data_IF_542715530295
#
_entry.id   IF_542715530295
#
_cell.length_a   1.000
_cell.length_b   1.000
_cell.length_c   1.000
_cell.angle_alpha   90.00
_cell.angle_beta   90.00
_cell.angle_gamma   90.00
#
_symmetry.space_group_name_H-M   'P 1'
#
loop_
_entity.id
_entity.type
_entity.pdbx_description
1 polymer ?
#
# COMPACT_ATOMS: atom_id res chain seq x y z
N UNK A 1 -5.95 15.84 33.17
CA UNK A 1 -5.18 15.41 32.35
C UNK A 1 -5.12 16.60 30.91
N UNK A 2 -4.50 17.60 31.31
CA UNK A 2 -4.60 18.64 29.48
C UNK A 2 -3.65 17.80 28.37
N UNK A 3 -4.76 17.83 27.82
CA UNK A 3 -4.57 17.18 26.16
C UNK A 3 -4.59 18.83 25.68
N UNK A 4 -3.54 19.29 24.95
CA UNK A 4 -3.29 20.22 23.88
C UNK A 4 -3.06 19.57 22.43
N UNK A 5 -4.58 19.64 21.51
CA UNK A 5 -4.77 18.21 20.71
C UNK A 5 -4.34 19.09 19.22
N UNK A 6 -3.45 18.28 18.32
CA UNK A 6 -3.26 19.22 16.98
C UNK A 6 -3.42 17.34 16.11
N UNK A 7 -4.27 17.66 15.17
CA UNK A 7 -4.91 18.28 13.96
C UNK A 7 -5.86 17.42 12.94
N UNK A 8 -6.76 17.66 13.05
CA UNK A 8 -7.86 16.78 12.08
C UNK A 8 -8.40 17.32 11.49
N UNK A 9 -8.44 16.61 10.54
CA UNK A 9 -9.34 16.66 8.43
C UNK A 9 -8.53 16.03 7.33
N UNK A 10 -8.70 14.93 7.39
CA UNK A 10 -8.72 14.02 6.15
C UNK A 10 -8.95 14.27 4.79
N UNK A 11 -10.30 15.27 4.73
CA UNK A 11 -10.23 15.36 3.17
C UNK A 11 -10.60 16.71 3.06
N UNK A 12 -10.96 17.60 1.90
CA UNK A 12 -10.40 18.88 1.48
C UNK A 12 -11.55 19.59 1.86
N UNK A 13 -13.04 19.19 1.90
CA UNK A 13 -14.23 19.63 3.15
C UNK A 13 -13.64 19.86 4.12
N UNK A 14 -13.04 19.12 5.17
CA UNK A 14 -12.12 19.87 6.56
C UNK A 14 -10.57 20.32 6.22
N UNK A 15 -10.29 20.87 4.86
CA UNK A 15 -8.89 21.31 4.54
C UNK A 15 -9.01 22.69 4.12
N UNK A 16 -9.89 23.42 3.96
CA UNK A 16 -10.12 24.53 3.33
C UNK A 16 -9.70 26.00 4.28
N UNK A 17 -8.69 25.71 5.74
CA UNK A 17 -8.22 26.66 5.94
C UNK A 17 -6.90 26.40 6.94
N UNK A 18 -5.69 27.47 6.98
CA UNK A 18 -4.16 26.84 6.76
C UNK A 18 -4.39 26.18 8.45
N UNK A 19 -3.59 25.07 8.58
CA UNK A 19 -3.20 24.62 9.22
C UNK A 19 -3.55 24.77 11.11
N UNK A 20 -4.48 23.97 11.08
CA UNK A 20 -4.88 23.37 12.48
C UNK A 20 -5.94 24.45 13.48
N UNK A 21 -7.03 23.33 13.43
CA UNK A 21 -8.18 24.62 14.22
C UNK A 21 -8.66 24.26 15.65
N UNK A 22 -9.06 23.42 16.09
CA UNK A 22 -9.76 22.97 17.69
C UNK A 22 -8.88 22.35 18.66
N UNK A 23 -8.93 22.86 19.40
CA UNK A 23 -8.09 22.06 21.21
C UNK A 23 -9.89 21.43 21.35
N UNK A 24 -9.87 20.05 22.30
CA UNK A 24 -10.30 19.42 22.84
C UNK A 24 -10.14 18.89 24.30
N UNK A 25 -11.72 19.89 24.74
CA UNK A 25 -11.50 19.88 26.72
C UNK A 25 -12.60 18.82 26.78
N UNK A 26 -11.86 17.91 27.48
CA UNK A 26 -12.62 16.05 27.99
C UNK A 26 -12.33 16.56 29.85
N UNK A 27 -11.97 17.63 30.50
CA UNK A 27 -12.00 17.69 32.10
C UNK A 27 -12.69 19.16 32.22
N UNK A 28 -13.07 19.22 33.45
CA UNK A 28 -13.58 20.66 33.82
C UNK A 28 -12.14 21.78 34.14
N UNK A 29 -11.00 21.14 33.74
CA UNK A 29 -9.53 21.90 33.85
C UNK A 29 -9.45 23.26 33.01
N UNK A 30 -9.11 24.31 33.68
CA UNK A 30 -8.80 25.50 32.36
C UNK A 30 -7.75 24.81 31.91
N UNK A 31 -8.19 25.22 30.45
CA UNK A 31 -7.24 25.68 29.00
C UNK A 31 -6.54 26.57 29.36
N UNK A 32 -5.03 26.63 29.48
CA UNK A 32 -3.95 28.48 29.46
C UNK A 32 -3.97 28.39 27.97
N UNK A 33 -3.84 29.38 27.87
CA UNK A 33 -2.56 29.97 26.72
C UNK A 33 -3.36 29.50 25.51
N UNK A 34 -4.60 29.10 25.00
CA UNK A 34 -4.52 28.42 23.69
C UNK A 34 -5.70 29.62 22.84
N UNK A 35 -4.43 29.98 21.60
CA UNK A 35 -5.30 30.62 20.46
C UNK A 35 -5.96 30.20 19.93
N UNK A 36 -6.34 29.26 19.72
CA UNK A 36 -7.53 28.55 18.88
C UNK A 36 -8.96 28.16 19.53
N UNK A 37 -9.36 27.83 18.74
CA UNK A 37 -10.84 28.19 18.83
C UNK A 37 -10.97 25.87 19.87
N UNK A 38 -11.48 25.97 21.08
CA UNK A 38 -11.96 24.74 21.69
C UNK A 38 -13.21 24.31 21.83
N UNK A 39 -13.11 22.81 21.19
CA UNK A 39 -14.48 22.33 21.52
C UNK A 39 -14.06 21.73 23.05
N UNK A 40 -15.10 21.58 24.00
CA UNK A 40 -15.91 21.71 25.11
C UNK A 40 -16.82 20.16 25.32
N UNK A 41 -15.80 19.34 25.31
CA UNK A 41 -16.73 17.99 25.93
C UNK A 41 -16.87 17.51 27.05
N UNK A 42 -16.64 18.36 27.89
CA UNK A 42 -16.14 17.55 28.88
C UNK A 42 -17.38 17.80 30.27
N UNK A 43 -18.76 18.31 29.29
CA UNK A 43 -20.15 17.47 30.14
C UNK A 43 -20.75 16.00 28.71
N UNK A 44 -20.16 15.78 27.80
CA UNK A 44 -20.49 14.36 27.16
C UNK A 44 -20.65 15.06 25.87
N UNK A 45 -21.56 16.61 25.73
CA UNK A 45 -21.99 17.04 24.54
C UNK A 45 -21.53 18.07 24.52
N UNK A 46 -21.40 19.02 23.39
CA UNK A 46 -21.34 20.59 22.98
C UNK A 46 -22.45 21.33 22.33
N UNK A 47 -22.90 22.47 23.05
CA UNK A 47 -24.64 22.88 21.86
C UNK A 47 -24.10 23.72 21.07
N UNK A 48 -23.01 24.15 20.46
CA UNK A 48 -22.31 24.99 20.12
C UNK A 48 -22.07 24.12 18.67
N UNK A 49 -21.24 23.35 18.58
CA UNK A 49 -20.79 22.69 17.52
C UNK A 49 -21.38 20.76 17.67
N UNK A 50 -22.22 20.33 16.90
CA UNK A 50 -23.03 19.20 17.07
C UNK A 50 -22.17 18.02 17.27
N UNK A 51 -21.21 18.09 18.54
CA UNK A 51 -20.46 16.90 18.94
C UNK A 51 -20.39 16.01 20.09
N UNK A 52 -20.49 15.01 19.93
CA UNK A 52 -20.69 14.15 21.44
C UNK A 52 -19.23 13.54 21.40
N UNK A 53 -19.05 13.18 22.87
CA UNK A 53 -17.75 12.69 23.32
C UNK A 53 -18.66 11.14 23.53
N UNK A 54 -17.90 10.04 23.75
CA UNK A 54 -18.32 8.86 24.23
C UNK A 54 -16.78 8.15 24.54
N UNK A 55 -16.88 7.34 25.77
CA UNK A 55 -15.41 6.68 26.65
C UNK A 55 -16.10 5.15 26.26
N UNK A 56 -15.34 4.92 25.52
CA UNK A 56 -15.16 3.09 25.01
C UNK A 56 -14.49 2.15 26.01
N UNK A 57 -15.50 1.84 26.77
CA UNK A 57 -15.05 0.64 27.90
C UNK A 57 -15.65 -0.97 27.61
N UNK A 58 -16.74 -0.83 26.98
CA UNK A 58 -17.71 -2.07 26.79
C UNK A 58 -18.42 -2.27 25.42
N UNK A 59 -19.24 -2.98 25.14
CA UNK A 59 -19.94 -3.28 24.15
C UNK A 59 -21.40 -2.11 24.45
N UNK A 60 -21.51 -1.69 25.34
CA UNK A 60 -23.12 -1.17 25.68
C UNK A 60 -22.38 0.54 25.13
N UNK A 61 -21.55 0.74 25.76
CA UNK A 61 -20.67 2.24 25.02
C UNK A 61 -20.40 2.11 23.78
N UNK A 62 -19.98 1.38 23.00
CA UNK A 62 -20.29 1.48 21.62
C UNK A 62 -21.55 1.80 21.00
N UNK A 63 -22.00 0.78 21.71
CA UNK A 63 -23.92 0.75 21.22
C UNK A 63 -24.21 2.33 21.55
N UNK A 64 -24.07 2.84 22.28
CA UNK A 64 -24.37 4.78 22.72
C UNK A 64 -23.66 5.25 21.74
N UNK A 65 -22.57 4.97 21.29
CA UNK A 65 -21.88 6.06 20.24
C UNK A 65 -22.45 5.34 18.82
N UNK A 66 -22.60 4.36 18.74
CA UNK A 66 -23.86 4.16 17.41
C UNK A 66 -24.85 4.85 17.09
N UNK A 67 -25.43 5.02 18.46
CA UNK A 67 -27.08 5.65 18.54
C UNK A 67 -26.85 7.35 17.88
N UNK A 68 -26.02 7.89 18.41
CA UNK A 68 -25.60 9.14 17.36
C UNK A 68 -24.92 9.23 16.04
N UNK A 69 -24.77 8.62 15.42
CA UNK A 69 -24.58 8.54 13.56
C UNK A 69 -26.13 8.47 13.13
N UNK A 70 -25.24 9.70 12.33
CA UNK A 70 -26.19 10.29 11.34
C UNK A 70 -27.13 11.30 12.38
N UNK A 71 -27.34 11.87 13.85
CA UNK A 71 -27.66 12.30 14.62
C UNK A 71 -26.76 13.23 15.18
N UNK A 72 -25.35 13.46 15.35
CA UNK A 72 -24.26 13.95 15.47
C UNK A 72 -23.56 14.63 14.32
N UNK A 73 -22.39 15.77 14.23
CA UNK A 73 -21.79 16.27 13.17
C UNK A 73 -20.46 15.45 13.65
N UNK A 74 -20.32 15.56 14.95
CA UNK A 74 -18.94 14.75 15.49
C UNK A 74 -19.15 13.59 16.48
N UNK A 75 -18.38 12.29 16.15
CA UNK A 75 -18.51 11.51 17.66
C UNK A 75 -17.41 11.33 18.21
N UNK A 76 -16.83 11.49 19.38
CA UNK A 76 -15.59 12.00 19.30
C UNK A 76 -15.13 11.14 20.30
N UNK A 77 -14.38 9.54 19.88
CA UNK A 77 -14.10 8.53 21.09
C UNK A 77 -12.62 8.63 22.16
N UNK A 78 -12.80 8.54 23.41
CA UNK A 78 -12.11 7.80 23.85
C UNK A 78 -12.14 6.19 24.47
N UNK A 79 -11.03 5.76 24.59
CA UNK A 79 -10.93 4.36 25.06
C UNK A 79 -10.52 3.99 26.43
N UNK A 80 -11.40 2.96 27.12
CA UNK A 80 -10.54 2.48 28.27
C UNK A 80 -9.02 1.62 27.84
N UNK A 81 -9.28 0.77 26.96
CA UNK A 81 -8.37 -0.14 26.49
C UNK A 81 -8.42 0.16 25.06
N UNK A 82 -7.16 0.66 24.07
CA UNK A 82 -7.28 0.62 22.58
C UNK A 82 -7.97 -0.59 22.01
N UNK A 83 -8.22 -0.89 21.10
CA UNK A 83 -9.28 -2.02 20.09
C UNK A 83 -9.68 -1.12 18.87
N UNK A 84 -9.57 -2.05 17.35
CA UNK A 84 -9.71 -1.33 16.57
C UNK A 84 -11.23 -1.97 15.37
N UNK A 85 -11.46 -2.92 16.75
CA UNK A 85 -12.89 -3.46 16.16
C UNK A 85 -14.46 -2.28 16.49
N UNK A 86 -13.94 -1.22 17.92
CA UNK A 86 -15.31 -0.25 17.78
C UNK A 86 -15.23 0.76 17.05
N UNK A 87 -13.91 1.08 16.28
CA UNK A 87 -13.09 1.81 15.76
C UNK A 87 -14.03 1.57 14.31
N UNK A 88 -13.88 0.65 13.84
CA UNK A 88 -14.11 -0.31 12.62
C UNK A 88 -15.89 -0.08 12.35
N UNK A 89 -16.50 -0.46 13.28
CA UNK A 89 -17.78 -0.70 13.48
C UNK A 89 -18.59 1.11 13.33
N UNK A 90 -17.45 1.85 14.57
CA UNK A 90 -18.08 3.22 13.83
C UNK A 90 -17.64 4.16 12.62
N UNK A 91 -16.73 3.61 12.12
CA UNK A 91 -16.09 4.21 10.50
C UNK A 91 -17.24 3.76 9.77
N UNK A 92 -17.90 1.98 9.53
CA UNK A 92 -18.90 1.43 9.15
C UNK A 92 -19.77 1.82 8.96
N UNK A 93 -20.66 1.83 10.71
CA UNK A 93 -21.99 2.91 10.48
C UNK A 93 -22.02 4.14 9.79
N UNK A 94 -20.77 5.10 10.03
CA UNK A 94 -20.71 6.51 9.57
C UNK A 94 -20.74 7.03 8.07
N UNK A 95 -20.74 5.49 7.45
CA UNK A 95 -20.57 6.20 6.29
C UNK A 95 -21.76 5.91 5.48
N UNK A 96 -21.40 6.96 4.53
CA UNK A 96 -23.09 7.82 4.12
C UNK A 96 -23.71 8.17 5.15
N UNK A 97 -23.14 8.76 5.97
CA UNK A 97 -24.23 9.84 6.75
C UNK A 97 -23.39 10.83 7.26
N UNK A 98 -23.28 12.58 7.36
CA UNK A 98 -22.78 13.10 7.57
C UNK A 98 -22.16 13.04 8.51
N UNK A 99 -21.71 12.46 9.67
CA UNK A 99 -21.59 12.18 10.93
C UNK A 99 -20.00 11.58 10.47
N UNK A 100 -19.09 12.67 11.15
CA UNK A 100 -17.46 12.30 11.39
C UNK A 100 -17.02 11.89 12.56
N UNK A 101 -15.96 10.69 12.39
CA UNK A 101 -15.24 10.12 14.03
C UNK A 101 -14.27 10.66 13.83
N UNK A 102 -13.78 10.68 15.32
CA UNK A 102 -12.86 11.25 16.12
C UNK A 102 -12.26 10.42 16.96
N UNK A 103 -11.02 9.55 16.98
CA UNK A 103 -10.61 8.66 17.86
C UNK A 103 -9.44 9.62 18.51
N UNK A 104 -9.60 10.05 20.11
CA UNK A 104 -8.68 10.05 20.93
C UNK A 104 -7.20 8.49 21.31
N UNK A 105 -6.30 9.21 20.71
CA UNK A 105 -5.20 7.78 21.03
C UNK A 105 -4.26 8.49 21.59
N UNK A 106 -3.23 7.53 22.21
CA UNK A 106 -1.78 8.00 23.00
C UNK A 106 -0.29 7.36 22.76
N UNK A 107 -0.73 6.61 21.35
CA UNK A 107 0.65 5.77 20.69
C UNK A 107 0.61 5.80 19.24
N UNK A 108 2.27 5.63 18.75
CA UNK A 108 2.11 5.69 17.06
C UNK A 108 1.05 4.45 16.67
N UNK A 109 0.86 2.96 17.10
CA UNK A 109 0.74 2.15 16.80
C UNK A 109 -0.48 2.30 16.69
N UNK A 110 -1.83 2.91 17.33
CA UNK A 110 -3.19 3.60 17.91
C UNK A 110 -3.49 4.62 16.87
N UNK A 111 -2.31 5.58 16.51
CA UNK A 111 -2.68 6.79 15.38
C UNK A 111 -2.66 6.10 14.08
N UNK A 112 -1.59 4.84 13.51
CA UNK A 112 -1.78 4.14 12.50
C UNK A 112 -3.26 3.34 12.34
N UNK A 113 -3.45 2.66 13.27
CA UNK A 113 -4.55 2.20 13.17
C UNK A 113 -6.27 2.88 12.99
N UNK A 114 -6.16 4.14 13.54
CA UNK A 114 -7.76 4.73 13.38
C UNK A 114 -6.97 5.21 12.12
N UNK A 115 -5.87 5.89 11.57
CA UNK A 115 -5.94 6.57 10.57
C UNK A 115 -6.21 5.59 9.29
N UNK A 116 -6.18 4.17 9.47
CA UNK A 116 -6.69 2.98 8.41
C UNK A 116 -7.75 2.14 8.79
N UNK A 117 -8.31 2.33 9.55
CA UNK A 117 -9.33 1.55 10.01
C UNK A 117 -10.42 1.48 8.93
N UNK A 118 -10.50 0.06 8.41
CA UNK A 118 -11.11 -0.43 7.64
C UNK A 118 -10.67 0.44 5.56
N UNK A 119 -9.45 0.81 5.56
CA UNK A 119 -8.81 1.69 4.21
C UNK A 119 -9.49 2.69 4.23
N UNK A 120 -10.47 3.27 5.03
CA UNK A 120 -11.05 4.47 5.08
C UNK A 120 -10.48 5.44 6.39
N UNK A 121 -10.46 4.84 7.23
CA UNK A 121 -9.96 5.91 8.32
C UNK A 121 -10.94 6.58 9.25
N UNK A 122 -10.49 7.04 10.59
CA UNK A 122 -11.97 8.06 10.97
C UNK A 122 -10.93 9.61 10.41
N UNK A 123 -12.47 10.09 10.26
CA UNK A 123 -12.11 11.50 9.81
C UNK A 123 -11.04 12.32 10.86
N UNK A 124 -10.59 11.85 11.93
CA UNK A 124 -9.71 12.54 13.15
C UNK A 124 -9.08 11.37 13.80
N UNK A 125 -7.88 11.57 14.29
CA UNK A 125 -6.72 10.90 15.09
C UNK A 125 -6.81 12.12 16.44
N UNK A 126 -7.15 12.31 17.28
CA UNK A 126 -6.34 13.29 18.73
C UNK A 126 -5.94 12.71 19.13
N UNK A 127 -4.60 14.18 19.18
CA UNK A 127 -3.29 13.11 20.57
C UNK A 127 -2.64 13.62 21.61
N UNK A 128 -2.09 13.68 22.46
CA UNK A 128 -1.41 14.37 23.41
C UNK A 128 -0.47 15.59 22.59
N UNK A 129 -0.28 16.74 23.30
CA UNK A 129 1.00 17.30 22.61
C UNK A 129 2.47 16.86 22.47
N UNK A 130 2.71 15.40 22.61
CA UNK A 130 4.05 15.35 22.47
C UNK A 130 4.71 15.24 21.02
N UNK A 131 5.59 15.31 21.13
CA UNK A 131 6.18 15.76 19.67
C UNK A 131 6.53 14.13 18.94
N UNK A 132 6.41 13.19 19.05
CA UNK A 132 6.63 11.69 19.04
C UNK A 132 5.23 11.95 18.45
N UNK A 133 3.96 11.83 18.79
CA UNK A 133 2.82 11.32 17.93
C UNK A 133 2.21 12.52 17.44
N UNK A 134 3.13 13.90 17.44
CA UNK A 134 2.53 14.66 16.97
C UNK A 134 3.09 14.57 15.09
N UNK A 135 4.78 13.88 15.26
CA UNK A 135 5.54 13.48 14.29
C UNK A 135 4.45 11.84 13.57
N UNK A 136 4.15 11.55 14.67
CA UNK A 136 3.54 10.52 14.22
C UNK A 136 2.42 10.30 13.32
N UNK A 137 1.06 11.63 13.79
CA UNK A 137 0.26 11.62 12.97
C UNK A 137 0.27 12.26 11.76
N UNK A 138 1.44 13.35 11.61
CA UNK A 138 1.59 14.26 10.65
C UNK A 138 1.97 13.59 9.37
N UNK A 139 2.87 12.31 10.06
CA UNK A 139 3.61 11.25 8.89
C UNK A 139 2.51 10.45 8.12
N UNK A 140 1.04 9.95 9.37
CA UNK A 140 0.48 9.01 8.54
C UNK A 140 -1.14 9.95 7.90
N UNK A 141 -0.71 11.17 8.42
CA UNK A 141 -1.61 12.64 7.64
C UNK A 141 -0.98 12.42 5.87
N UNK A 142 0.42 12.51 5.59
CA UNK A 142 0.98 12.55 4.65
C UNK A 142 0.28 11.50 3.94
N UNK A 143 0.78 10.42 3.81
CA UNK A 143 0.32 8.69 3.83
C UNK A 143 -1.23 9.20 3.06
N UNK A 144 -1.56 9.37 4.06
CA UNK A 144 -3.03 8.94 3.21
C UNK A 144 -3.52 10.14 2.47
N UNK A 145 -3.08 11.51 1.79
CA UNK A 145 -3.27 12.47 1.02
C UNK A 145 -2.55 11.94 -0.15
N UNK A 146 -1.28 11.34 -0.10
CA UNK A 146 -0.72 10.69 -1.42
C UNK A 146 -1.69 9.63 -2.25
N UNK A 147 -2.31 8.59 -0.84
CA UNK A 147 -3.22 8.07 -1.30
C UNK A 147 -4.51 8.05 -2.37
N UNK A 148 -4.99 9.55 -2.09
CA UNK A 148 -6.06 9.92 -1.88
C UNK A 148 -5.68 11.01 -3.32
N UNK A 149 -4.66 11.58 -3.55
CA UNK A 149 -4.10 11.57 -4.68
C UNK A 149 -3.56 10.49 -6.25
N UNK A 150 -3.34 9.46 -5.83
CA UNK A 150 -3.02 8.56 -6.70
C UNK A 150 -4.40 8.24 -6.62
N UNK A 151 -5.86 8.01 -6.03
CA UNK A 151 -6.89 7.80 -6.56
C UNK A 151 -7.46 8.98 -7.39
N UNK A 152 -7.59 10.27 -7.24
CA UNK A 152 -8.83 11.36 -7.94
C UNK A 152 -7.89 11.52 -9.10
N UNK A 153 -5.96 11.65 -9.33
CA UNK A 153 -5.58 12.30 -10.64
C UNK A 153 -6.06 11.10 -11.59
N UNK A 154 -6.91 11.53 -12.48
CA UNK A 154 -6.84 11.14 -14.15
C UNK A 154 -6.00 10.62 -14.67
N UNK A 155 -6.39 9.23 -15.25
CA UNK A 155 -4.92 9.20 -16.22
C UNK A 155 -4.76 10.03 -17.54
N UNK A 156 -3.60 10.30 -16.73
CA UNK A 156 -2.68 10.52 -17.95
C UNK A 156 -1.05 10.30 -17.97
N UNK A 157 -0.71 9.81 -18.81
CA UNK A 157 0.56 9.43 -19.24
C UNK A 157 1.69 8.84 -18.54
N UNK A 158 1.60 9.05 -17.12
CA UNK A 158 2.92 9.12 -16.57
C UNK A 158 2.96 7.96 -15.69
N UNK A 159 2.01 6.87 -16.12
CA UNK A 159 1.66 4.83 -15.02
C UNK A 159 2.42 4.18 -16.58
N UNK A 160 2.91 5.03 -17.49
CA UNK A 160 3.31 4.22 -18.41
C UNK A 160 5.45 4.12 -19.12
N UNK A 161 5.64 5.03 -18.19
CA UNK A 161 7.76 5.33 -18.29
C UNK A 161 7.53 3.79 -17.80
N UNK A 162 8.88 3.38 -19.19
CA UNK A 162 9.43 2.10 -18.68
C UNK A 162 8.55 0.84 -19.35
N UNK A 163 7.25 0.84 -19.04
CA UNK A 163 6.46 -0.58 -19.59
C UNK A 163 6.47 -0.45 -21.33
N UNK A 164 6.75 -1.62 -21.96
CA UNK A 164 6.68 -2.05 -23.23
C UNK A 164 6.30 -3.51 -23.69
N UNK A 165 6.10 -3.85 -24.85
CA UNK A 165 6.11 -4.55 -25.56
C UNK A 165 7.28 -4.96 -25.64
N UNK A 166 8.13 -6.38 -25.02
CA UNK A 166 8.73 -7.32 -25.67
C UNK A 166 8.75 -8.87 -26.05
N UNK A 167 9.46 -8.95 -27.30
CA UNK A 167 9.67 -10.61 -28.15
C UNK A 167 10.29 -11.32 -27.91
N UNK A 168 10.42 -12.71 -27.27
CA UNK A 168 10.58 -13.87 -26.36
C UNK A 168 11.82 -14.16 -27.90
N UNK A 169 12.96 -14.05 -27.35
CA UNK A 169 14.11 -14.56 -28.79
C UNK A 169 14.29 -15.91 -27.89
N UNK A 170 14.59 -16.29 -26.89
CA UNK A 170 14.58 -17.93 -26.56
C UNK A 170 14.12 -18.58 -25.40
N UNK A 171 14.17 -19.99 -25.48
CA UNK A 171 12.94 -20.34 -24.23
C UNK A 171 14.01 -21.54 -23.75
N UNK A 172 14.97 -21.93 -22.76
CA UNK A 172 15.58 -22.78 -22.35
C UNK A 172 15.19 -23.58 -20.85
N UNK A 173 16.04 -24.62 -20.74
CA UNK A 173 16.00 -24.99 -19.30
C UNK A 173 17.24 -24.35 -19.04
N UNK A 174 17.54 -24.40 -17.75
CA UNK A 174 18.19 -23.53 -16.67
C UNK A 174 18.74 -23.92 -15.50
N UNK A 175 18.36 -25.21 -15.39
CA UNK A 175 18.79 -26.13 -14.27
C UNK A 175 17.87 -25.98 -12.86
N UNK A 176 18.64 -26.15 -11.97
CA UNK A 176 18.17 -26.19 -10.32
C UNK A 176 18.56 -24.85 -9.41
N UNK A 177 17.73 -24.40 -9.11
CA UNK A 177 18.71 -23.61 -8.10
C UNK A 177 17.05 -23.15 -7.17
N UNK A 178 17.23 -21.82 -6.36
CA UNK A 178 17.26 -21.43 -5.11
C UNK A 178 15.93 -20.37 -5.91
N UNK A 179 14.59 -20.97 -5.61
CA UNK A 179 13.37 -19.62 -6.11
C UNK A 179 12.95 -19.02 -4.91
N UNK A 180 13.00 -18.02 -5.21
CA UNK A 180 11.52 -16.92 -4.15
C UNK A 180 10.25 -16.45 -4.33
N UNK A 181 9.45 -16.74 -3.75
CA UNK A 181 8.43 -16.51 -4.13
C UNK A 181 8.04 -15.73 -2.98
N UNK A 182 7.50 -14.20 -3.14
CA UNK A 182 7.06 -13.31 -2.67
C UNK A 182 5.52 -13.29 -2.19
N UNK A 183 5.35 -13.47 -1.41
CA UNK A 183 4.42 -13.30 -0.08
C UNK A 183 3.66 -11.52 0.16
N UNK A 184 2.76 -11.13 0.06
CA UNK A 184 2.39 -9.69 -0.23
C UNK A 184 1.39 -9.55 0.85
N UNK A 185 1.53 -8.43 2.23
CA UNK A 185 0.40 -8.37 2.80
C UNK A 185 -1.01 -7.66 2.02
N UNK A 186 -1.04 -7.57 1.21
CA UNK A 186 -2.04 -7.59 0.24
C UNK A 186 -2.35 -8.53 -0.94
N UNK A 187 -3.54 -8.39 -1.32
CA UNK A 187 -3.89 -9.40 -2.31
C UNK A 187 -4.19 -8.42 -3.65
N UNK A 188 -3.73 -9.36 -4.90
CA UNK A 188 -3.47 -8.90 -6.08
C UNK A 188 -5.04 -9.51 -6.57
N UNK A 189 -4.93 -7.99 -7.81
CA UNK A 189 -5.80 -8.36 -8.57
C UNK A 189 -5.61 -9.28 -10.00
N UNK A 190 -6.46 -10.08 -10.71
CA UNK A 190 -6.22 -10.09 -11.87
C UNK A 190 -5.70 -9.56 -12.91
N UNK A 191 -4.06 -10.03 -13.19
CA UNK A 191 -3.24 -9.21 -13.92
C UNK A 191 -2.52 -8.16 -13.49
N UNK A 192 -2.37 -7.85 -12.49
CA UNK A 192 -1.10 -7.62 -11.53
C UNK A 192 -0.16 -8.37 -11.32
N UNK A 193 1.31 -7.99 -11.06
CA UNK A 193 2.55 -8.65 -10.59
C UNK A 193 3.58 -7.75 -10.32
N UNK A 194 4.87 -8.57 -9.99
CA UNK A 194 6.14 -7.76 -10.04
C UNK A 194 7.20 -7.72 -11.15
N UNK A 195 7.77 -6.48 -11.40
CA UNK A 195 8.50 -6.55 -12.20
C UNK A 195 10.02 -7.51 -11.78
N UNK A 196 10.36 -8.10 -12.71
CA UNK A 196 11.54 -9.06 -12.42
C UNK A 196 12.41 -9.47 -13.49
N UNK A 197 13.75 -9.75 -13.58
CA UNK A 197 14.50 -9.66 -14.39
C UNK A 197 15.97 -10.19 -13.80
N UNK A 198 17.20 -10.22 -14.58
CA UNK A 198 18.25 -10.91 -14.48
C UNK A 198 18.93 -9.72 -14.31
N UNK A 199 18.97 -8.32 -15.73
CA UNK A 199 19.30 -6.92 -15.28
C UNK A 199 18.19 -5.91 -14.40
N UNK A 200 18.85 -5.34 -13.54
CA UNK A 200 18.08 -4.14 -13.39
C UNK A 200 17.23 -3.23 -14.50
N UNK A 201 17.72 -2.70 -15.42
CA UNK A 201 16.90 -2.03 -16.30
C UNK A 201 16.36 -2.89 -17.27
N UNK A 202 16.25 -4.27 -17.30
CA UNK A 202 15.36 -4.98 -18.06
C UNK A 202 14.07 -6.31 -17.11
N UNK A 203 13.44 -5.63 -17.16
CA UNK A 203 12.24 -6.19 -16.03
C UNK A 203 11.50 -7.19 -16.63
N UNK A 204 10.99 -8.70 -16.38
CA UNK A 204 9.05 -8.77 -17.47
C UNK A 204 8.43 -8.74 -15.83
N UNK A 205 7.12 -8.53 -16.06
CA UNK A 205 6.14 -8.89 -15.39
C UNK A 205 5.70 -10.20 -14.96
N UNK A 206 5.85 -10.64 -13.97
CA UNK A 206 5.68 -12.10 -13.18
C UNK A 206 4.28 -11.65 -12.43
N UNK A 207 3.48 -12.23 -12.97
CA UNK A 207 1.92 -12.22 -12.73
C UNK A 207 1.63 -13.21 -11.89
N UNK A 208 0.87 -12.52 -10.36
CA UNK A 208 0.37 -13.20 -9.43
C UNK A 208 -0.06 -14.14 -9.26
N UNK A 209 -0.24 -15.05 -8.48
CA UNK A 209 -1.10 -16.68 -8.27
C UNK A 209 -2.45 -16.17 -7.99
N UNK A 210 -3.24 -15.82 -9.03
CA UNK A 210 -4.68 -15.23 -9.16
C UNK A 210 -5.12 -16.39 -10.02
N UNK A 211 -5.02 -16.46 -10.73
CA UNK A 211 -5.52 -17.96 -12.00
C UNK A 211 -5.68 -19.00 -11.94
N UNK A 212 -6.65 -19.26 -11.02
CA UNK A 212 -7.12 -20.82 -10.56
C UNK A 212 -6.29 -21.64 -11.94
N UNK A 213 -5.99 -22.91 -11.22
CA UNK A 213 -5.63 -24.08 -11.62
C UNK A 213 -6.12 -25.05 -11.41
N UNK A 214 -6.44 -26.32 -12.40
CA UNK A 214 -7.06 -27.61 -11.73
C UNK A 214 -6.60 -28.25 -10.60
N UNK A 215 -5.42 -27.54 -10.10
CA UNK A 215 -5.05 -28.56 -9.42
C UNK A 215 -4.75 -28.01 -7.67
N UNK A 216 -4.99 -26.74 -8.27
CA UNK A 216 -4.06 -25.85 -7.29
C UNK A 216 -5.38 -24.74 -6.87
N UNK A 217 -4.98 -24.03 -5.42
CA UNK A 217 -5.93 -23.16 -5.13
C UNK A 217 -5.36 -21.60 -5.36
N UNK A 218 -5.83 -20.64 -6.11
CA UNK A 218 -5.10 -19.34 -6.09
C UNK A 218 -4.56 -19.14 -4.86
N UNK A 219 -3.69 -18.79 -4.51
CA UNK A 219 -2.94 -17.60 -3.90
C UNK A 219 -2.70 -15.86 -4.09
N UNK A 220 -3.71 -15.63 -4.06
CA UNK A 220 -3.65 -13.99 -4.46
C UNK A 220 -3.40 -12.99 -3.47
N UNK A 221 -2.00 -13.66 -2.83
CA UNK A 221 -1.17 -12.91 -2.25
C UNK A 221 0.44 -13.17 -2.76
N UNK A 222 0.60 -14.23 -3.76
CA UNK A 222 1.74 -14.65 -3.83
C UNK A 222 2.46 -14.37 -5.18
N UNK A 223 3.05 -13.34 -5.50
CA UNK A 223 4.13 -14.02 -6.41
C UNK A 223 5.29 -14.92 -6.61
N UNK A 224 5.64 -15.98 -7.70
CA UNK A 224 6.37 -16.81 -7.91
C UNK A 224 7.49 -16.35 -8.78
N UNK A 225 8.10 -14.93 -8.07
CA UNK A 225 8.95 -14.13 -8.41
C UNK A 225 10.49 -14.77 -9.53
N UNK A 226 10.87 -15.48 -8.80
CA UNK A 226 12.14 -15.95 -9.66
C UNK A 226 13.34 -16.67 -8.99
N UNK A 227 14.17 -16.55 -9.69
CA UNK A 227 15.91 -16.91 -9.27
C UNK A 227 16.16 -16.15 -8.33
N UNK A 228 16.89 -16.18 -7.00
CA UNK A 228 17.21 -15.20 -5.87
C UNK A 228 18.31 -14.11 -6.59
N UNK A 229 19.03 -14.14 -7.53
CA UNK A 229 19.77 -13.41 -8.09
C UNK A 229 18.87 -12.59 -9.07
N UNK A 230 17.71 -12.44 -9.34
CA UNK A 230 16.90 -11.56 -10.07
C UNK A 230 16.87 -10.15 -9.24
N UNK A 231 16.97 -8.79 -10.01
CA UNK A 231 16.30 -7.44 -9.60
C UNK A 231 14.74 -8.06 -9.39
N UNK A 232 14.34 -7.08 -8.43
CA UNK A 232 13.23 -6.34 -8.24
C UNK A 232 12.68 -5.20 -7.98
N UNK A 233 12.15 -4.58 -8.80
CA UNK A 233 11.23 -2.90 -8.79
C UNK A 233 10.49 -3.17 -7.32
N UNK A 234 11.42 -1.80 -6.56
CA UNK A 234 10.35 -1.46 -5.03
C UNK A 234 9.88 -0.50 -5.70
N UNK A 235 8.82 0.02 -4.15
CA UNK A 235 7.99 1.13 -4.93
C UNK A 235 8.41 2.65 -4.87
N UNK A 236 9.56 2.69 -4.08
CA UNK A 236 10.37 3.71 -4.81
C UNK A 236 11.03 4.15 -6.22
N UNK A 237 11.02 3.16 -6.69
CA UNK A 237 11.48 3.16 -8.50
C UNK A 237 13.44 2.71 -8.55
N UNK A 238 13.72 1.97 -7.45
CA UNK A 238 15.00 1.25 -7.03
C UNK A 238 14.55 -0.20 -7.47
N UNK A 239 15.99 -1.04 -7.87
CA UNK A 239 15.67 -2.07 -7.80
C UNK A 239 16.31 -2.81 -6.46
N UNK A 240 16.42 -4.35 -5.99
CA UNK A 240 17.39 -4.85 -5.11
C UNK A 240 17.03 -6.05 -5.73
N UNK A 241 17.87 -7.46 -5.65
CA UNK A 241 17.75 -8.67 -5.44
C UNK A 241 16.95 -9.19 -5.03
N UNK A 242 15.97 -10.16 -5.55
CA UNK A 242 15.12 -11.15 -4.42
C UNK A 242 15.35 -11.89 -3.44
N UNK A 243 17.05 -11.62 -3.25
CA UNK A 243 17.52 -12.48 -2.00
C UNK A 243 17.70 -11.17 -0.92
N UNK A 244 17.59 -10.15 -1.26
CA UNK A 244 17.97 -8.73 -0.39
C UNK A 244 16.32 -8.29 0.49
N UNK A 245 15.03 -9.27 -0.79
CA UNK A 245 14.03 -8.75 0.07
C UNK A 245 13.51 -9.03 1.13
N UNK A 246 12.86 -8.48 2.30
CA UNK A 246 12.24 -8.97 3.33
C UNK A 246 10.81 -8.25 4.00
N UNK A 247 10.59 -9.29 4.54
CA UNK A 247 9.24 -8.39 5.29
C UNK A 247 9.21 -7.26 5.36
N UNK A 248 8.47 -6.59 5.35
CA UNK A 248 8.58 -5.49 5.52
C UNK A 248 9.05 -4.27 4.43
N UNK A 249 9.63 -4.91 3.62
CA UNK A 249 9.98 -3.67 1.94
C UNK A 249 8.71 -3.56 1.06
N UNK A 250 8.68 -2.36 0.49
CA UNK A 250 7.56 -2.34 -0.78
C UNK A 250 7.91 -2.53 -1.61
N UNK A 251 6.95 -2.95 -2.21
CA UNK A 251 7.64 -3.72 -4.04
C UNK A 251 6.36 -2.93 -4.96
N UNK A 252 6.81 -2.51 -6.25
CA UNK A 252 5.77 -2.26 -7.58
C UNK A 252 5.10 -3.02 -7.70
N UNK A 253 3.82 -2.73 -7.75
CA UNK A 253 3.18 -3.79 -8.16
C UNK A 253 2.03 -3.38 -9.18
N UNK A 254 2.35 -3.97 -10.32
CA UNK A 254 1.90 -3.08 -11.38
C UNK A 254 1.04 -3.93 -12.69
N UNK A 255 -0.15 -3.42 -13.47
CA UNK A 255 -0.77 -4.11 -14.47
C UNK A 255 -0.17 -3.81 -15.73
N UNK A 256 -0.86 -4.44 -16.68
CA UNK A 256 -0.13 -4.42 -18.39
C UNK A 256 -0.79 -2.92 -18.54
N UNK A 257 -1.37 -2.28 -18.26
CA UNK A 257 -1.44 -1.03 -18.70
C UNK A 257 -1.28 -0.06 -18.19
N UNK A 258 -0.10 0.07 -16.90
CA UNK A 258 0.58 0.46 -15.88
C UNK A 258 0.05 1.21 -14.58
N UNK A 259 -1.09 0.77 -14.77
CA UNK A 259 -1.51 0.60 -13.42
C UNK A 259 -0.62 0.27 -12.20
N UNK A 260 0.03 1.32 -11.22
CA UNK A 260 0.79 0.78 -10.69
C UNK A 260 0.42 0.97 -9.34
N UNK A 261 0.70 0.17 -7.89
CA UNK A 261 0.35 0.83 -6.42
C UNK A 261 1.69 -0.22 -5.37
N UNK A 262 1.86 0.48 -4.57
CA UNK A 262 2.42 -0.19 -3.78
C UNK A 262 1.97 -1.32 -2.89
N UNK A 263 2.65 -2.50 -2.41
CA UNK A 263 2.12 -3.25 -1.53
C UNK A 263 3.58 -3.92 -0.79
N UNK A 264 3.30 -3.77 0.59
CA UNK A 264 4.25 -4.31 1.54
C UNK A 264 4.30 -5.98 1.27
N UNK A 265 5.69 -6.61 1.62
CA UNK A 265 6.27 -8.02 1.42
C UNK A 265 5.51 -8.24 2.43
N UNK A 266 5.05 -9.71 2.94
CA UNK A 266 4.65 -9.95 4.21
C UNK A 266 6.11 -11.36 4.34
N UNK A 267 6.33 -11.97 3.57
CA UNK A 267 7.03 -12.72 3.45
C UNK A 267 7.69 -13.35 2.43
N UNK A 268 8.91 -13.70 2.55
CA UNK A 268 10.13 -14.48 1.56
C UNK A 268 9.88 -15.89 1.40
N UNK A 269 9.56 -16.74 0.62
CA UNK A 269 9.76 -18.02 0.74
C UNK A 269 10.67 -18.50 -0.41
N UNK A 270 11.93 -18.89 0.04
CA UNK A 270 12.98 -19.85 -0.58
C UNK A 270 13.02 -21.07 -0.89
N UNK A 271 12.95 -21.31 -1.80
CA UNK A 271 13.04 -23.08 -1.87
C UNK A 271 13.41 -23.55 -3.27
N UNK A 272 14.64 -24.75 -3.66
CA UNK A 272 14.89 -25.42 -4.92
C UNK A 272 13.97 -26.05 -5.72
N UNK A 273 14.34 -25.36 -6.84
CA UNK A 273 13.21 -25.95 -8.13
C UNK A 273 14.05 -25.84 -9.58
N UNK A 274 13.13 -26.38 -10.56
CA UNK A 274 14.07 -26.66 -11.78
C UNK A 274 13.15 -25.22 -12.37
N UNK A 275 14.02 -24.52 -13.14
CA UNK A 275 13.67 -23.46 -13.31
C UNK A 275 13.98 -23.33 -15.60
N UNK A 276 13.25 -22.48 -15.80
CA UNK A 276 13.25 -22.18 -17.37
C UNK A 276 13.99 -20.32 -17.54
N UNK A 277 14.58 -20.48 -18.16
CA UNK A 277 15.31 -19.03 -18.70
C UNK A 277 14.69 -18.31 -20.10
N UNK A 278 13.61 -17.52 -20.03
CA UNK A 278 13.27 -16.60 -21.13
C UNK A 278 13.81 -15.58 -21.32
N UNK A 279 14.53 -15.04 -22.49
CA UNK A 279 15.29 -13.93 -22.38
C UNK A 279 14.22 -13.51 -24.02
N UNK A 280 13.68 -12.28 -23.76
CA UNK A 280 13.55 -11.33 -24.49
C UNK A 280 13.89 -10.13 -25.14
N UNK A 281 13.44 -9.35 -26.65
CA UNK A 281 14.36 -8.21 -26.88
C UNK A 281 12.91 -7.24 -27.11
N UNK A 282 13.64 -5.85 -26.72
CA UNK A 282 12.36 -4.95 -26.95
C UNK A 282 12.71 -4.30 -28.28
N UNK A 283 12.14 -3.43 -28.50
CA UNK A 283 11.95 -2.81 -29.90
C UNK A 283 13.10 -2.11 -30.13
N UNK A 284 14.17 -1.50 -29.28
CA UNK A 284 15.25 -1.22 -29.50
C UNK A 284 16.33 -2.09 -29.63
N UNK A 285 16.16 -3.21 -29.73
CA UNK A 285 17.42 -3.67 -29.64
C UNK A 285 17.75 -4.59 -27.93
N UNK A 286 17.59 -4.08 -27.19
CA UNK A 286 18.37 -4.25 -25.69
C UNK A 286 17.23 -5.56 -25.10
N UNK A 287 17.94 -6.66 -24.66
CA UNK A 287 17.99 -7.94 -24.43
C UNK A 287 18.03 -7.57 -22.64
N UNK A 288 16.80 -8.11 -22.46
CA UNK A 288 16.40 -8.93 -21.37
C UNK A 288 16.30 -10.08 -20.83
N UNK A 289 16.35 -11.36 -19.60
CA UNK A 289 16.43 -12.37 -19.44
C UNK A 289 15.79 -12.24 -17.92
N UNK A 290 14.92 -13.21 -17.87
CA UNK A 290 14.17 -13.56 -16.50
C UNK A 290 14.32 -15.38 -16.23
N UNK A 291 14.25 -15.31 -15.23
CA UNK A 291 14.30 -17.29 -14.69
C UNK A 291 13.64 -17.27 -13.82
N UNK A 292 12.43 -18.33 -14.31
CA UNK A 292 11.16 -18.70 -13.50
C UNK A 292 11.08 -20.19 -13.10
N UNK A 293 10.57 -20.49 -12.21
CA UNK A 293 10.04 -21.93 -11.92
C UNK A 293 9.33 -22.79 -13.43
N UNK A 294 10.05 -23.64 -13.76
CA UNK A 294 9.19 -24.53 -14.56
C UNK A 294 7.93 -25.18 -13.90
N UNK A 295 6.98 -24.17 -14.08
CA UNK A 295 5.35 -24.50 -13.72
C UNK A 295 4.52 -23.90 -14.20
N UNK A 296 3.16 -24.66 -14.24
CA UNK A 296 2.06 -24.12 -14.68
C UNK A 296 1.47 -23.23 -14.30
N UNK A 297 1.67 -22.76 -12.85
CA UNK A 297 1.36 -21.70 -11.82
C UNK A 297 2.24 -20.72 -11.91
N UNK A 298 3.34 -20.74 -12.68
CA UNK A 298 4.24 -19.56 -12.72
C UNK A 298 3.88 -18.58 -14.38
N UNK A 299 3.79 -17.28 -13.70
CA UNK A 299 3.07 -17.06 -15.32
C UNK A 299 3.69 -15.17 -15.66
N UNK A 300 3.81 -15.37 -16.83
CA UNK A 300 4.61 -13.69 -17.67
C UNK A 300 3.18 -13.14 -18.21
N UNK A 301 3.31 -11.84 -18.31
CA UNK A 301 1.81 -11.49 -18.95
C UNK A 301 1.88 -10.85 -20.29
N UNK A 302 1.37 -11.39 -21.45
CA UNK A 302 1.45 -11.06 -22.85
C UNK A 302 1.17 -9.58 -23.35
N UNK A 303 1.00 -9.11 -23.87
CA UNK A 303 1.40 -7.77 -25.07
C UNK A 303 -0.39 -7.30 -24.94
N UNK A 304 -1.10 -8.11 -24.34
CA UNK A 304 -2.64 -7.66 -23.94
C UNK A 304 -3.13 -7.72 -23.11
N UNK A 305 -2.34 -8.11 -21.58
CA UNK A 305 -2.35 -8.25 -20.62
C UNK A 305 -2.76 -9.48 -19.87
N UNK A 306 -2.98 -10.79 -20.88
CA UNK A 306 -3.19 -11.76 -20.35
C UNK A 306 -2.48 -12.75 -19.91
N UNK A 307 -2.10 -13.40 -18.57
CA UNK A 307 -1.61 -14.33 -17.84
C UNK A 307 -1.36 -15.63 -18.58
N UNK A 308 0.31 -15.51 -19.20
CA UNK A 308 0.92 -16.85 -19.85
C UNK A 308 1.69 -17.89 -19.05
N UNK A 309 1.41 -19.00 -19.24
CA UNK A 309 2.13 -20.26 -18.22
C UNK A 309 3.36 -20.21 -18.82
N UNK A 310 4.61 -20.17 -17.90
CA UNK A 310 5.69 -20.13 -19.01
C UNK A 310 6.20 -21.19 -19.31
N UNK A 311 5.18 -22.63 -19.31
CA UNK A 311 5.68 -23.81 -19.47
C UNK A 311 4.92 -23.62 -20.64
N UNK A 312 4.11 -23.06 -21.16
CA UNK A 312 4.04 -22.45 -22.44
C UNK A 312 4.68 -21.90 -23.52
N UNK A 313 5.73 -20.69 -22.79
CA UNK A 313 5.96 -19.27 -23.72
C UNK A 313 6.91 -20.32 -24.64
N UNK A 314 7.04 -19.53 -25.74
CA UNK A 314 7.61 -20.09 -27.01
C UNK A 314 8.82 -18.25 -27.58
N UNK A 315 9.55 -19.18 -28.07
CA UNK A 315 10.25 -17.88 -28.67
C UNK A 315 9.29 -17.19 -30.38
N UNK A 316 9.33 -16.04 -30.79
CA UNK A 316 8.58 -15.48 -30.86
C UNK A 316 6.93 -14.42 -30.45
N UNK A 317 6.54 -15.11 -29.43
CA UNK A 317 5.96 -14.93 -28.36
C UNK A 317 6.04 -13.21 -28.16
N UNK A 318 5.04 -12.47 -27.35
CA UNK A 318 5.49 -11.39 -27.07
C UNK A 318 4.76 -11.33 -25.38
N UNK A 319 5.62 -10.36 -24.73
CA UNK A 319 5.62 -10.27 -23.06
C UNK A 319 5.33 -8.34 -22.14
N UNK A 320 5.62 -8.23 -21.66
CA UNK A 320 5.07 -7.25 -21.14
C UNK A 320 6.70 -6.67 -19.85
N UNK A 321 7.28 -5.96 -20.28
CA UNK A 321 8.77 -5.68 -20.12
C UNK A 321 8.37 -4.76 -19.68
N UNK A 322 9.40 -3.96 -18.45
CA UNK A 322 10.02 -3.08 -18.28
C UNK A 322 11.32 -2.34 -18.86
N UNK A 323 12.05 -1.39 -19.52
CA UNK A 323 13.40 -1.13 -19.41
C UNK A 323 13.46 0.65 -18.97
N UNK A 324 14.19 0.31 -17.87
CA UNK A 324 14.79 2.21 -17.78
C UNK A 324 16.12 2.26 -19.42
N UNK A 325 15.69 3.58 -19.49
CA UNK A 325 16.63 4.26 -20.31
C UNK A 325 17.90 4.42 -19.39
N UNK A 326 18.02 4.68 -18.15
CA UNK A 326 19.23 5.29 -16.88
C UNK A 326 19.81 3.91 -16.93
N UNK A 327 21.32 3.84 -16.78
CA UNK A 327 21.80 3.08 -16.17
C UNK A 327 21.44 2.88 -14.87
N UNK A 328 21.43 1.43 -14.57
CA UNK A 328 21.77 1.77 -12.95
C UNK A 328 22.62 0.54 -12.65
N UNK A 329 23.34 1.11 -11.42
CA UNK A 329 23.90 -0.01 -10.85
C UNK A 329 23.71 -0.20 -9.03
N UNK A 330 23.77 -1.34 -9.05
CA UNK A 330 23.50 -1.56 -7.22
C UNK A 330 22.13 -0.84 -6.86
N UNK A 331 20.93 -0.50 -7.57
CA UNK A 331 19.58 -0.14 -7.43
C UNK A 331 19.54 1.09 -7.45
N UNK A 332 20.55 2.03 -7.86
CA UNK A 332 20.70 3.23 -7.78
C UNK A 332 20.88 3.73 -9.23
N UNK A 333 19.94 4.73 -10.04
CA UNK A 333 20.47 5.60 -11.18
C UNK A 333 21.46 5.63 -11.23
N UNK A 334 22.04 5.60 -12.02
CA UNK A 334 23.83 6.45 -12.31
C UNK A 334 24.13 6.25 -13.97
N UNK A 335 24.37 7.57 -13.80
CA UNK A 335 25.15 7.71 -15.88
C UNK A 335 26.55 6.71 -15.87
N UNK A 336 26.42 6.12 -15.34
CA UNK A 336 28.01 4.82 -15.89
C UNK A 336 27.40 3.33 -16.47
N UNK A 337 28.08 3.25 -17.67
CA UNK A 337 28.00 1.96 -18.28
C UNK A 337 28.17 0.65 -17.35
N UNK A 338 27.65 -0.28 -16.51
CA UNK A 338 27.67 -1.18 -16.13
C UNK A 338 26.99 -2.58 -16.79
N UNK A 339 28.01 -2.93 -17.19
CA UNK A 339 27.63 -4.39 -18.34
C UNK A 339 27.37 -5.52 -17.36
N UNK A 340 26.24 -6.21 -17.34
CA UNK A 340 25.84 -7.46 -16.70
C UNK A 340 25.36 -9.13 -18.23
N UNK A 341 25.98 -10.10 -17.57
CA UNK A 341 26.05 -11.06 -17.89
C UNK A 341 24.62 -12.12 -18.08
#
# INVERSE_FOLDING_TARGET
>A
MNMDVWSLGWTDAASGVEGVHRCLRLSHEPVYGASVPVLDLSGGSDETSSAVHVHIANENDQQAALAHIGLAEWVVLTFADWSMIPVENLVAAAQGTPTKIAAVVDTPSAIAGAAFALQTGVDAVAVPPERALLDAAQAMRSARLEQAEDHDVGTSAQERRGLSVARVTRVEPFGIGDRACVDLAGLLEPGEGMLVGSTAAHLALVHGETVPSAFVPTRPFRINAGAVHQYALLANGSTCYLSELSAGDEVLVVDAKGASRSLVVGRMKVERRPFISVTYINKKGQEGRVVLQNAETVRLVDARGTPMSVTTIEAGMSLIAWNDASGRHVGQAIESEVTEH
#
